data_IF_896277390073
#
_entry.id   IF_896277390073
#
_cell.length_a   1.000
_cell.length_b   1.000
_cell.length_c   1.000
_cell.angle_alpha   90.00
_cell.angle_beta   90.00
_cell.angle_gamma   90.00
#
_symmetry.space_group_name_H-M   'P 1'
#
loop_
_entity.id
_entity.type
_entity.pdbx_description
1 polymer ?
#
# COMPACT_ATOMS: atom_id res chain seq x y z
N UNK A 1 3.81 20.72 16.24
CA UNK A 1 2.86 19.35 16.08
C UNK A 1 1.65 19.39 14.57
N UNK A 2 2.98 19.83 13.42
CA UNK A 2 2.46 19.94 12.41
C UNK A 2 1.10 18.60 11.97
N UNK A 3 0.32 18.69 12.30
CA UNK A 3 -1.08 18.22 11.17
C UNK A 3 -0.85 17.77 9.79
N UNK A 4 -1.29 17.03 9.01
CA UNK A 4 -1.53 16.96 7.74
C UNK A 4 -1.72 18.87 6.91
N UNK A 5 -1.12 19.90 7.19
CA UNK A 5 -1.14 21.25 6.36
C UNK A 5 -0.43 21.05 4.70
N UNK A 6 -0.42 19.63 3.98
CA UNK A 6 -0.15 19.31 2.27
C UNK A 6 -1.82 19.14 1.93
N UNK A 7 -1.63 19.50 0.72
CA UNK A 7 -2.45 19.89 -0.35
C UNK A 7 -4.12 20.14 0.26
N UNK A 8 -5.13 19.22 -0.43
CA UNK A 8 -6.31 19.70 -0.13
C UNK A 8 -6.90 18.10 -0.17
N UNK A 9 -7.82 17.83 1.51
CA UNK A 9 -8.35 16.44 1.17
C UNK A 9 -9.78 16.50 0.77
N UNK A 10 -9.69 15.73 0.27
CA UNK A 10 -11.16 15.16 -0.26
C UNK A 10 -11.70 13.64 -0.07
N UNK A 11 -12.82 13.60 -0.02
CA UNK A 11 -13.40 11.84 0.05
C UNK A 11 -13.21 11.09 -1.10
N UNK A 12 -13.04 10.15 -0.99
CA UNK A 12 -12.60 8.98 -1.85
C UNK A 12 -14.01 8.69 -2.64
N UNK A 13 -13.43 8.91 -4.11
CA UNK A 13 -14.70 9.11 -5.47
C UNK A 13 -15.44 7.52 -5.13
N UNK A 14 -17.15 7.76 -5.18
CA UNK A 14 -18.09 7.14 -5.29
C UNK A 14 -17.98 6.80 -3.38
N UNK A 15 -18.57 7.62 -2.82
CA UNK A 15 -18.54 7.75 -1.36
C UNK A 15 -19.59 6.85 -0.98
N UNK A 16 -19.42 5.61 -0.62
CA UNK A 16 -20.01 4.53 0.07
C UNK A 16 -19.50 4.75 1.37
N UNK A 17 -20.12 4.51 2.56
CA UNK A 17 -19.76 4.45 3.86
C UNK A 17 -19.05 3.25 3.74
N UNK A 18 -17.31 3.33 4.34
CA UNK A 18 -16.46 2.45 4.21
C UNK A 18 -16.60 1.78 5.37
N UNK A 19 -16.15 0.52 5.79
CA UNK A 19 -15.88 0.01 7.09
C UNK A 19 -14.56 1.16 7.47
N UNK A 20 -13.41 1.65 7.09
CA UNK A 20 -12.76 2.75 7.29
C UNK A 20 -13.21 3.80 8.10
N UNK A 21 -14.46 4.23 7.48
CA UNK A 21 -15.10 4.92 8.55
C UNK A 21 -15.92 4.42 10.43
N UNK A 22 -15.97 2.85 10.10
CA UNK A 22 -16.64 2.94 11.15
C UNK A 22 -15.28 2.85 12.44
N UNK A 23 -16.03 2.65 13.65
CA UNK A 23 -15.34 2.45 15.39
C UNK A 23 -15.29 1.50 15.85
N UNK A 24 -14.15 1.45 16.88
CA UNK A 24 -14.53 0.02 17.75
C UNK A 24 -16.35 -0.13 18.36
N UNK A 25 -17.04 0.95 18.67
CA UNK A 25 -18.21 0.44 18.91
C UNK A 25 -19.13 -0.19 17.96
N UNK A 26 -18.73 -0.37 16.48
CA UNK A 26 -19.54 -0.86 15.33
C UNK A 26 -18.98 -1.97 15.12
N UNK A 27 -17.36 -2.30 15.00
CA UNK A 27 -16.53 -3.83 14.86
C UNK A 27 -15.49 -3.41 15.80
N UNK A 28 -16.02 -4.67 16.22
CA UNK A 28 -14.71 -5.85 17.04
C UNK A 28 -13.48 -5.60 16.93
N UNK A 29 -12.08 -5.00 17.05
CA UNK A 29 -10.90 -5.09 16.93
C UNK A 29 -10.55 -4.98 15.75
N UNK A 30 -11.52 -3.50 15.32
CA UNK A 30 -11.17 -3.10 14.03
C UNK A 30 -9.63 -2.26 13.97
N UNK A 31 -8.65 -2.45 13.00
CA UNK A 31 -7.45 -1.65 13.17
C UNK A 31 -6.75 -2.20 11.52
N UNK A 32 -6.10 -1.12 11.30
CA UNK A 32 -5.42 -1.28 10.16
C UNK A 32 -4.68 -2.24 9.61
N UNK A 33 -4.80 -2.87 8.45
CA UNK A 33 -3.49 -3.94 8.41
C UNK A 33 -2.93 -3.65 7.21
N UNK A 34 -2.84 -3.17 6.55
CA UNK A 34 -1.91 -2.71 5.37
C UNK A 34 -2.38 -1.41 5.11
N UNK A 35 -1.42 -0.58 4.11
CA UNK A 35 -1.64 0.83 3.28
C UNK A 35 -0.80 0.74 1.80
N UNK A 36 -1.64 1.13 0.84
CA UNK A 36 -1.22 1.76 -0.41
C UNK A 36 -1.89 3.07 -1.03
N UNK A 37 -0.40 3.63 -1.33
CA UNK A 37 -0.47 4.84 -1.94
C UNK A 37 -0.82 5.27 -3.72
N UNK A 38 -1.65 5.28 -4.19
CA UNK A 38 -2.30 5.19 -5.81
C UNK A 38 -2.06 7.03 -6.27
N UNK A 39 -0.88 6.81 -6.81
CA UNK A 39 -0.52 8.33 -7.63
C UNK A 39 -1.60 8.31 -8.99
N UNK A 40 -2.61 8.85 -8.62
CA UNK A 40 -3.57 9.76 -9.78
C UNK A 40 -2.75 10.60 -10.88
N UNK A 41 -2.19 11.53 -9.75
CA UNK A 41 -1.69 12.38 -11.00
C UNK A 41 -0.27 13.11 -10.26
N UNK A 42 0.07 14.12 -11.16
CA UNK A 42 1.34 14.64 -10.43
C UNK A 42 1.28 15.34 -8.87
N UNK A 43 0.46 15.69 -9.14
CA UNK A 43 -0.03 16.71 -7.74
C UNK A 43 -1.34 16.10 -6.85
N UNK A 44 -1.54 14.54 -7.07
CA UNK A 44 -2.64 14.16 -6.37
C UNK A 44 -2.88 12.55 -6.36
N UNK A 45 -2.96 12.21 -4.74
CA UNK A 45 -2.66 10.50 -4.89
C UNK A 45 -3.93 10.49 -4.21
N UNK A 46 -4.66 8.94 -3.85
CA UNK A 46 -5.23 8.56 -3.35
C UNK A 46 -4.83 7.47 -1.99
N UNK A 47 -5.15 7.42 -0.93
CA UNK A 47 -4.30 6.47 -0.05
C UNK A 47 -5.34 5.82 0.22
N UNK A 48 -4.78 4.43 0.24
CA UNK A 48 -5.73 3.16 0.19
C UNK A 48 -5.34 2.28 1.62
N UNK A 49 -6.69 1.80 2.25
CA UNK A 49 -6.45 0.97 3.48
C UNK A 49 -6.83 -0.34 3.51
N UNK A 50 -6.47 -1.42 3.91
CA UNK A 50 -7.19 -2.27 4.70
C UNK A 50 -7.50 -2.34 6.03
N UNK A 51 -8.90 -2.80 6.23
CA UNK A 51 -9.22 -3.21 7.36
C UNK A 51 -9.56 -4.64 8.03
N UNK A 52 -8.88 -5.09 9.02
CA UNK A 52 -8.24 -5.71 9.83
C UNK A 52 -8.99 -6.01 10.75
N UNK A 53 -10.61 -6.41 11.05
CA UNK A 53 -11.48 -6.95 12.01
C UNK A 53 -11.68 -8.15 12.39
N UNK A 54 -12.92 -8.54 13.58
CA UNK A 54 -12.83 -9.71 13.78
C UNK A 54 -14.77 -9.55 13.68
N UNK A 55 -15.23 -10.53 12.56
CA UNK A 55 -16.40 -10.35 11.95
C UNK A 55 -17.18 -10.86 13.33
N UNK A 56 -18.25 -10.33 13.33
CA UNK A 56 -19.67 -10.73 13.85
C UNK A 56 -20.14 -12.03 13.87
N UNK A 57 -20.17 -12.83 12.54
CA UNK A 57 -20.48 -13.97 11.90
C UNK A 57 -18.95 -14.41 11.50
N UNK A 58 -18.61 -15.33 11.64
CA UNK A 58 -17.69 -16.50 11.59
C UNK A 58 -17.72 -17.31 10.16
N UNK A 59 -19.30 -17.68 9.91
CA UNK A 59 -19.22 -18.82 8.73
C UNK A 59 -19.80 -18.05 7.27
N UNK A 60 -19.66 -16.63 7.56
CA UNK A 60 -20.19 -16.10 6.56
C UNK A 60 -18.28 -15.17 5.51
N UNK A 61 -17.22 -15.02 6.55
CA UNK A 61 -16.52 -14.33 5.88
C UNK A 61 -15.31 -15.37 6.36
N UNK A 62 -14.20 -15.73 5.10
CA UNK A 62 -12.61 -16.36 5.48
C UNK A 62 -12.28 -16.11 6.75
N UNK A 63 -11.55 -16.50 7.15
CA UNK A 63 -11.15 -15.86 8.83
C UNK A 63 -9.81 -16.66 8.69
N UNK A 64 -8.40 -16.03 9.17
CA UNK A 64 -7.60 -16.62 9.70
C UNK A 64 -8.30 -17.56 11.40
N UNK A 65 -6.56 -18.52 11.34
CA UNK A 65 -6.80 -19.32 12.68
C UNK A 65 -6.67 -18.24 13.81
N UNK A 66 -6.98 -17.11 13.97
CA UNK A 66 -7.13 -16.27 15.27
C UNK A 66 -9.26 -15.62 14.95
N UNK A 67 -9.64 -16.10 13.94
CA UNK A 67 -11.35 -15.41 13.61
C UNK A 67 -11.05 -14.07 13.38
N UNK A 68 -9.92 -13.42 12.72
CA UNK A 68 -10.22 -12.37 12.09
C UNK A 68 -10.21 -12.48 10.35
N UNK A 69 -10.49 -11.24 9.72
CA UNK A 69 -10.78 -11.25 8.50
C UNK A 69 -10.31 -9.54 7.88
N UNK A 70 -9.55 -9.83 6.63
CA UNK A 70 -9.00 -8.36 5.90
C UNK A 70 -9.91 -8.14 5.13
N UNK A 71 -10.23 -6.86 4.66
CA UNK A 71 -10.75 -6.29 3.63
C UNK A 71 -9.40 -6.38 2.51
N UNK A 72 -10.44 -6.37 1.46
CA UNK A 72 -9.47 -5.49 0.14
C UNK A 72 -9.10 -4.08 0.82
N UNK A 73 -8.01 -3.59 -0.86
CA UNK A 73 -7.91 -2.12 -0.53
C UNK A 73 -8.73 -1.35 -0.38
N UNK A 74 -9.50 -0.54 0.71
CA UNK A 74 -10.65 0.27 0.28
C UNK A 74 -9.82 1.69 -0.02
N UNK A 75 -10.57 2.69 -0.32
CA UNK A 75 -9.95 4.14 -0.60
C UNK A 75 -10.51 4.79 0.87
N UNK A 76 -9.53 5.75 1.02
CA UNK A 76 -9.86 6.05 2.45
C UNK A 76 -10.39 7.69 2.06
N UNK A 77 -9.19 8.17 1.37
CA UNK A 77 -8.95 9.39 1.42
C UNK A 77 -8.39 9.68 -0.22
N UNK A 78 -8.25 10.98 -0.57
CA UNK A 78 -7.28 11.93 -1.71
C UNK A 78 -7.09 13.18 -1.03
N UNK A 79 -5.92 13.48 -1.20
CA UNK A 79 -4.78 14.58 -1.27
C UNK A 79 -4.86 15.31 -2.68
N UNK A 80 -5.51 16.20 -3.00
CA UNK A 80 -5.13 17.17 -3.97
C UNK A 80 -3.84 17.96 -3.91
N UNK A 81 -3.34 19.38 -4.95
CA UNK A 81 -2.72 20.26 -5.01
C UNK A 81 -1.44 19.77 -4.15
N UNK A 82 -0.98 18.90 -4.52
CA UNK A 82 0.78 18.38 -3.93
C UNK A 82 1.32 19.12 -4.53
N UNK A 83 2.61 19.54 -4.15
CA UNK A 83 3.47 19.40 -5.13
C UNK A 83 4.50 18.00 -5.41
N UNK A 84 4.74 17.85 -6.21
CA UNK A 84 5.37 16.92 -6.76
C UNK A 84 6.52 16.30 -5.32
N UNK A 85 7.29 16.84 -5.17
CA UNK A 85 7.96 16.08 -3.35
C UNK A 85 7.06 15.62 -2.51
N UNK A 86 5.98 16.46 -2.13
CA UNK A 86 5.35 16.36 -1.63
C UNK A 86 4.34 14.77 -1.60
N UNK A 87 4.14 14.62 -3.22
CA UNK A 87 3.24 13.70 -3.18
C UNK A 87 4.01 12.45 -3.34
N UNK A 88 5.67 12.32 -3.58
CA UNK A 88 6.70 11.70 -3.56
C UNK A 88 6.82 11.08 -1.66
N UNK A 89 7.01 12.05 -0.81
CA UNK A 89 6.87 11.71 0.14
C UNK A 89 5.56 10.96 1.04
N UNK A 90 4.81 11.21 0.56
CA UNK A 90 3.37 10.98 1.28
C UNK A 90 3.28 9.03 0.11
N UNK A 91 3.74 8.79 -0.69
CA UNK A 91 3.65 7.65 -1.67
C UNK A 91 4.55 6.27 -0.90
N UNK A 92 5.81 7.09 -0.02
CA UNK A 92 6.66 5.98 -0.20
C UNK A 92 6.38 6.53 1.49
N UNK A 93 6.34 7.06 2.67
CA UNK A 93 6.25 6.82 4.14
C UNK A 93 4.98 6.55 4.73
N UNK A 94 3.81 6.73 3.89
CA UNK A 94 2.55 6.19 4.68
C UNK A 94 2.60 4.92 4.59
N UNK A 95 2.83 4.18 3.75
CA UNK A 95 2.87 2.91 3.66
C UNK A 95 4.00 2.40 4.90
N UNK A 96 5.38 2.74 4.91
CA UNK A 96 6.33 2.21 5.94
C UNK A 96 5.76 2.45 7.53
N UNK A 97 5.15 3.99 7.67
CA UNK A 97 4.56 4.04 9.11
C UNK A 97 3.69 3.21 9.40
N UNK A 98 2.50 2.98 8.63
CA UNK A 98 1.40 1.80 8.49
C UNK A 98 2.05 0.68 8.91
N UNK A 99 2.85 0.25 8.69
CA UNK A 99 3.62 -1.50 8.60
C UNK A 99 4.78 -1.71 10.02
N UNK A 100 5.67 -0.35 10.09
CA UNK A 100 6.23 -0.10 11.09
C UNK A 100 5.50 -0.33 12.33
N UNK A 101 4.04 -0.07 12.54
CA UNK A 101 3.17 0.21 13.79
C UNK A 101 3.68 0.97 14.69
N UNK A 102 3.67 0.38 15.67
CA UNK A 102 4.09 0.59 17.24
C UNK A 102 4.13 2.40 17.62
N UNK A 103 3.39 3.17 17.07
CA UNK A 103 3.64 4.49 17.37
C UNK A 103 4.45 5.49 16.45
N UNK A 104 5.36 4.78 15.23
CA UNK A 104 5.84 5.73 14.30
C UNK A 104 5.32 6.68 13.92
N UNK A 105 5.80 7.68 13.44
CA UNK A 105 5.05 9.45 13.41
C UNK A 105 3.67 9.37 13.58
N UNK A 106 3.51 9.23 14.86
CA UNK A 106 2.06 9.03 15.74
C UNK A 106 1.09 8.11 15.42
N UNK A 107 1.48 7.52 14.37
CA UNK A 107 0.66 6.41 13.89
C UNK A 107 -0.41 5.45 14.95
N UNK A 108 -1.75 5.53 14.53
CA UNK A 108 -2.01 4.28 15.38
C UNK A 108 -2.80 3.31 14.70
N UNK A 109 -2.35 2.71 14.73
CA UNK A 109 -3.54 1.00 14.00
C UNK A 109 -4.89 1.16 14.03
N UNK A 110 -4.56 0.66 15.48
CA UNK A 110 -6.26 0.55 16.39
C UNK A 110 -7.22 1.85 16.44
N UNK A 111 -8.40 1.16 15.64
CA UNK A 111 -9.93 1.79 15.79
C UNK A 111 -10.21 2.10 16.98
N UNK A 112 -11.00 3.21 18.06
CA UNK A 112 -11.42 3.35 19.30
C UNK A 112 -12.56 3.91 19.39
N UNK A 113 -13.59 3.69 20.38
CA UNK A 113 -15.11 4.03 20.67
C UNK A 113 -15.53 5.48 19.60
N UNK A 114 -14.63 6.97 19.56
CA UNK A 114 -14.21 7.78 19.26
C UNK A 114 -13.32 8.47 17.42
N UNK A 115 -13.17 7.17 17.20
CA UNK A 115 -12.16 7.48 16.18
C UNK A 115 -11.55 5.96 15.35
N UNK A 116 -11.93 6.78 14.40
CA UNK A 116 -12.04 5.73 12.95
C UNK A 116 -10.91 5.75 12.44
N UNK A 117 -10.96 4.58 11.64
CA UNK A 117 -9.69 4.01 11.00
C UNK A 117 -8.64 5.39 10.30
N UNK A 118 -9.85 6.40 9.20
CA UNK A 118 -9.28 7.51 8.82
C UNK A 118 -8.85 8.12 9.40
N UNK A 119 -9.41 8.68 11.13
CA UNK A 119 -9.33 10.00 11.85
C UNK A 119 -8.33 9.02 12.40
N UNK A 120 -7.36 7.70 12.15
CA UNK A 120 -6.25 8.19 12.91
C UNK A 120 -5.40 7.70 11.89
N UNK A 121 -5.09 7.50 11.06
CA UNK A 121 -4.54 7.62 9.54
C UNK A 121 -4.29 9.23 9.21
N UNK A 122 -5.06 10.09 9.41
CA UNK A 122 -5.34 11.83 9.50
C UNK A 122 -4.75 11.98 10.80
N UNK A 123 -4.05 11.52 11.95
CA UNK A 123 -3.38 11.90 12.86
C UNK A 123 -2.08 11.96 12.92
N UNK A 124 -1.59 11.10 11.53
CA UNK A 124 0.10 11.25 11.33
C UNK A 124 0.76 12.45 11.33
N UNK A 125 1.54 12.29 11.65
CA UNK A 125 2.98 13.51 11.37
C UNK A 125 3.71 13.02 10.63
N UNK A 126 3.81 13.81 9.22
CA UNK A 126 4.37 13.86 8.19
C UNK A 126 5.73 14.78 8.63
N UNK A 127 7.23 14.36 8.15
CA UNK A 127 8.12 15.23 8.58
C UNK A 127 7.99 16.34 7.24
N UNK A 128 8.80 17.33 7.56
CA UNK A 128 8.53 18.47 6.84
C UNK A 128 9.30 18.39 5.42
N UNK A 129 8.86 17.99 4.58
CA UNK A 129 9.39 18.40 3.15
C UNK A 129 10.84 18.66 2.63
N UNK A 130 10.67 19.80 2.94
CA UNK A 130 12.30 20.59 3.11
C UNK A 130 13.37 19.99 3.82
N UNK A 131 13.20 19.87 4.95
CA UNK A 131 14.11 19.14 6.04
C UNK A 131 14.81 17.92 5.22
N UNK A 132 14.04 16.96 4.86
CA UNK A 132 14.34 15.41 4.05
C UNK A 132 14.43 15.13 2.57
N UNK A 133 14.26 16.92 1.52
CA UNK A 133 14.27 16.49 0.27
C UNK A 133 15.52 15.88 -0.60
N UNK A 134 16.88 16.29 0.23
CA UNK A 134 18.07 15.76 -0.19
C UNK A 134 18.04 14.15 -0.13
N UNK A 135 17.60 13.57 1.51
CA UNK A 135 17.11 12.06 1.56
C UNK A 135 16.39 11.58 0.77
N UNK A 136 15.34 12.24 0.50
CA UNK A 136 13.81 11.56 -0.28
C UNK A 136 14.71 11.98 -2.04
N UNK A 137 15.42 12.67 -2.12
CA UNK A 137 15.47 12.63 -4.04
C UNK A 137 16.88 11.42 -3.61
N UNK A 138 17.71 10.65 -2.95
CA UNK A 138 18.77 9.93 -2.90
C UNK A 138 18.26 8.56 -2.64
N UNK A 139 17.28 8.58 -2.18
CA UNK A 139 16.05 7.71 -1.65
C UNK A 139 15.64 6.92 -3.21
N UNK A 140 14.76 8.29 -3.69
CA UNK A 140 14.12 7.85 -5.32
C UNK A 140 15.08 7.72 -6.09
N UNK A 141 16.48 8.34 -6.58
CA UNK A 141 17.21 8.00 -7.61
C UNK A 141 17.59 6.19 -7.41
N UNK A 142 17.92 5.76 -5.87
CA UNK A 142 18.21 4.10 -5.59
C UNK A 142 17.14 3.47 -6.03
N UNK A 143 15.85 3.83 -5.79
CA UNK A 143 14.57 2.80 -5.95
C UNK A 143 14.38 2.86 -7.48
N UNK A 144 14.66 3.91 -8.46
CA UNK A 144 14.69 3.68 -9.86
C UNK A 144 15.57 2.91 -10.57
N UNK A 145 16.34 2.93 -9.80
CA UNK A 145 17.77 2.54 -10.33
C UNK A 145 17.59 1.10 -10.10
N UNK A 146 17.19 0.17 -8.88
CA UNK A 146 16.70 -0.92 -8.82
C UNK A 146 15.38 -1.35 -9.20
N UNK A 147 14.55 -0.71 -9.46
CA UNK A 147 13.56 -0.66 -10.82
C UNK A 147 14.01 -1.01 -11.77
N UNK A 148 14.87 -0.21 -12.59
CA UNK A 148 15.76 -0.32 -13.68
C UNK A 148 16.66 -1.74 -13.74
N UNK A 149 17.42 -2.53 -12.73
CA UNK A 149 17.82 -3.38 -12.60
C UNK A 149 16.97 -4.10 -12.41
N UNK A 150 16.03 -4.70 -11.80
CA UNK A 150 15.08 -5.73 -11.79
C UNK A 150 14.07 -5.84 -13.27
N UNK A 151 13.91 -4.64 -14.15
CA UNK A 151 13.24 -4.94 -16.09
C UNK A 151 14.53 -5.59 -16.91
N UNK A 152 15.86 -5.22 -15.98
CA UNK A 152 16.78 -5.67 -16.64
C UNK A 152 17.12 -7.34 -16.20
N UNK A 153 16.78 -7.74 -15.32
CA UNK A 153 16.60 -9.06 -14.88
C UNK A 153 15.73 -9.80 -15.59
N UNK A 154 14.41 -9.75 -15.20
CA UNK A 154 13.35 -10.26 -15.72
C UNK A 154 13.61 -10.10 -17.33
N UNK A 155 13.92 -9.19 -18.08
CA UNK A 155 14.28 -9.85 -19.55
C UNK A 155 15.47 -10.44 -19.99
N UNK A 156 16.53 -10.49 -19.12
CA UNK A 156 17.80 -11.71 -18.89
C UNK A 156 17.56 -13.10 -18.91
N UNK A 157 16.12 -13.21 -17.60
CA UNK A 157 15.74 -14.16 -17.29
C UNK A 157 14.77 -15.27 -18.65
N UNK A 158 14.31 -14.23 -19.38
CA UNK A 158 13.43 -14.44 -20.40
C UNK A 158 14.13 -14.85 -21.30
N UNK A 159 15.53 -13.85 -21.57
CA UNK A 159 16.25 -13.82 -22.77
C UNK A 159 17.13 -15.73 -22.78
N UNK A 160 17.52 -16.13 -21.23
CA UNK A 160 18.00 -17.46 -20.90
C UNK A 160 16.82 -18.64 -21.05
N UNK A 161 15.65 -18.14 -20.77
CA UNK A 161 14.47 -19.50 -20.95
C UNK A 161 14.03 -19.45 -22.53
N UNK A 162 14.47 -18.50 -23.57
CA UNK A 162 14.66 -18.91 -24.88
C UNK A 162 16.04 -19.35 -25.62
N UNK A 163 16.90 -19.30 -24.85
CA UNK A 163 18.48 -19.79 -25.25
C UNK A 163 18.67 -21.41 -24.72
N UNK A 164 18.11 -21.10 -23.42
CA UNK A 164 17.78 -22.98 -23.43
C UNK A 164 17.26 -24.22 -24.01
N UNK A 165 15.67 -23.31 -24.39
CA UNK A 165 14.88 -24.16 -25.23
C UNK A 165 15.51 -24.04 -27.01
N UNK A 166 16.28 -23.14 -27.49
CA UNK A 166 16.77 -23.19 -28.22
C UNK A 166 18.15 -24.40 -27.96
N UNK A 167 18.39 -24.26 -27.36
CA UNK A 167 20.05 -25.53 -27.11
C UNK A 167 19.12 -27.01 -26.79
N UNK A 168 18.52 -26.74 -26.35
CA UNK A 168 18.06 -27.96 -26.29
C UNK A 168 16.89 -28.73 -27.13
N UNK A 169 16.60 -27.89 -27.74
CA UNK A 169 15.44 -28.02 -29.40
C UNK A 169 14.35 -28.26 -28.76
N UNK A 170 13.53 -27.67 -27.74
CA UNK A 170 12.35 -28.04 -26.82
C UNK A 170 11.06 -27.69 -28.10
N UNK A 171 10.47 -28.45 -28.14
CA UNK A 171 9.19 -28.11 -28.70
C UNK A 171 7.98 -27.49 -27.92
N UNK A 172 7.12 -26.74 -28.10
CA UNK A 172 5.96 -25.80 -27.50
C UNK A 172 5.58 -26.78 -26.40
N UNK A 173 5.11 -27.94 -26.71
CA UNK A 173 4.27 -29.05 -25.52
C UNK A 173 5.79 -28.77 -24.29
N UNK A 174 6.57 -29.69 -25.02
CA UNK A 174 7.72 -29.67 -23.78
C UNK A 174 8.38 -28.57 -23.08
N UNK A 175 7.86 -27.14 -23.70
CA UNK A 175 8.01 -25.31 -22.76
C UNK A 175 6.75 -25.55 -22.45
N UNK A 176 5.63 -25.82 -22.58
CA UNK A 176 4.71 -25.78 -21.47
C UNK A 176 4.79 -26.53 -20.27
N UNK A 177 5.18 -27.79 -20.17
CA UNK A 177 5.39 -28.88 -19.14
C UNK A 177 6.79 -27.96 -18.34
N UNK A 178 7.79 -27.43 -18.61
CA UNK A 178 8.49 -26.77 -18.46
C UNK A 178 8.12 -25.52 -17.10
N UNK A 179 7.34 -24.71 -18.05
CA UNK A 179 6.54 -23.37 -17.42
C UNK A 179 5.74 -23.88 -16.35
N UNK A 180 4.88 -24.70 -16.67
CA UNK A 180 3.83 -25.09 -15.62
C UNK A 180 4.73 -25.94 -14.39
N UNK A 181 5.84 -26.64 -14.34
CA UNK A 181 6.84 -27.19 -13.40
C UNK A 181 7.46 -26.02 -12.93
N UNK A 182 7.62 -25.24 -13.21
CA UNK A 182 8.79 -23.85 -13.05
C UNK A 182 7.63 -23.04 -11.95
N UNK A 183 6.79 -22.26 -12.27
CA UNK A 183 5.76 -21.65 -12.14
C UNK A 183 5.23 -21.69 -10.58
N UNK A 184 5.86 -21.05 -9.73
CA UNK A 184 5.67 -21.15 -8.61
C UNK A 184 5.46 -19.51 -7.96
#
# INVERSE_FOLDING_TARGET
MLSIEVGFEQPPEGSTPTILQQTSDQKRKLRTGSSTIKRISRNTIEVQLTAHYKPDDEDVHETDQWGYTETEYLPAFRITDLTEREADLIEHFVPVAVDEAGGFANFRETATKTKSLIDRLKAFELPDVDDIADDLENYLETKERAEELDEKIERTDQLIDEIVYELYGLTDEEIEIVEEAVGE
#
